data_IF_304919882344
#
_entry.id   IF_304919882344
#
_cell.length_a   1.000
_cell.length_b   1.000
_cell.length_c   1.000
_cell.angle_alpha   90.00
_cell.angle_beta   90.00
_cell.angle_gamma   90.00
#
_symmetry.space_group_name_H-M   'P 1'
#
loop_
_entity.id
_entity.type
_entity.pdbx_description
1 polymer ?
#
# COMPACT_ATOMS: atom_id res chain seq x y z
N UNK A 1 3.74 -4.85 -22.62
CA UNK A 1 2.79 -4.03 -22.13
C UNK A 1 1.54 -5.23 -21.40
N UNK A 2 0.81 -5.80 -22.45
CA UNK A 2 -0.09 -7.32 -22.37
C UNK A 2 0.74 -8.12 -21.83
N UNK A 3 1.76 -9.39 -22.60
CA UNK A 3 2.41 -10.04 -22.57
C UNK A 3 3.30 -9.87 -20.89
N UNK A 4 3.69 -8.97 -20.21
CA UNK A 4 4.03 -8.32 -19.40
C UNK A 4 3.24 -8.73 -18.10
N UNK A 5 1.77 -8.09 -18.31
CA UNK A 5 0.56 -8.47 -17.48
C UNK A 5 0.63 -9.77 -17.30
N UNK A 6 0.28 -10.30 -18.38
CA UNK A 6 -0.17 -11.92 -17.75
C UNK A 6 1.41 -12.77 -17.65
N UNK A 7 2.65 -12.69 -17.85
CA UNK A 7 3.22 -13.11 -16.92
C UNK A 7 3.38 -13.12 -15.75
N UNK A 8 2.80 -11.71 -15.03
CA UNK A 8 2.88 -11.22 -13.43
C UNK A 8 1.54 -12.11 -13.03
N UNK A 9 0.41 -12.24 -13.51
CA UNK A 9 -0.46 -13.20 -13.07
C UNK A 9 -0.67 -14.21 -12.14
N UNK A 10 0.74 -15.14 -13.02
CA UNK A 10 1.37 -15.99 -11.83
C UNK A 10 2.26 -15.91 -10.40
N UNK A 11 2.18 -14.39 -10.33
CA UNK A 11 2.88 -13.94 -8.77
C UNK A 11 1.63 -14.00 -7.72
N UNK A 12 0.31 -14.09 -8.37
CA UNK A 12 -0.48 -14.20 -6.80
C UNK A 12 -1.05 -15.91 -6.87
N UNK A 13 -0.08 -16.75 -7.27
CA UNK A 13 0.08 -17.98 -7.11
C UNK A 13 2.13 -18.11 -7.25
N UNK A 14 2.45 -17.45 -7.19
CA UNK A 14 3.85 -17.40 -6.68
C UNK A 14 4.64 -18.08 -5.42
N UNK A 15 5.40 -18.19 -5.32
CA UNK A 15 5.85 -18.31 -3.54
C UNK A 15 5.92 -16.90 -3.21
N UNK A 16 6.35 -16.10 -3.41
CA UNK A 16 5.85 -14.97 -2.73
C UNK A 16 4.41 -14.20 -2.57
N UNK A 17 3.48 -14.71 -3.36
CA UNK A 17 2.25 -14.39 -3.33
C UNK A 17 1.55 -15.45 -2.47
N UNK A 18 2.18 -16.60 -2.36
CA UNK A 18 1.31 -17.77 -1.53
C UNK A 18 1.84 -17.31 0.10
N UNK A 19 3.56 -16.60 -0.38
CA UNK A 19 4.15 -16.65 1.24
C UNK A 19 3.31 -15.16 1.90
N UNK A 20 2.94 -14.45 1.09
CA UNK A 20 1.94 -13.45 1.72
C UNK A 20 0.44 -13.50 1.88
N UNK A 21 -0.24 -14.93 1.34
CA UNK A 21 -1.11 -15.35 1.50
C UNK A 21 -1.51 -16.13 2.77
N UNK A 22 -0.23 -16.81 3.06
CA UNK A 22 -0.04 -17.80 4.07
C UNK A 22 0.19 -17.11 5.75
N UNK A 23 -0.31 -17.05 6.55
CA UNK A 23 -0.49 -16.22 8.01
C UNK A 23 -0.74 -15.13 8.21
N UNK A 24 -0.98 -14.62 6.89
CA UNK A 24 -1.39 -13.12 7.09
C UNK A 24 -2.34 -12.61 7.83
N UNK A 25 -3.59 -13.50 7.77
CA UNK A 25 -4.50 -13.07 8.74
C UNK A 25 -4.78 -13.80 9.86
N UNK A 26 -3.39 -14.86 10.21
CA UNK A 26 -3.80 -15.34 11.84
C UNK A 26 -4.12 -14.79 12.85
N UNK A 27 -3.43 -13.34 12.70
CA UNK A 27 -3.87 -12.51 13.98
C UNK A 27 -5.28 -12.19 13.75
N UNK A 28 -6.40 -12.20 12.63
CA UNK A 28 -7.53 -12.22 13.03
C UNK A 28 -8.40 -13.63 13.28
N UNK A 29 -7.82 -14.44 13.11
CA UNK A 29 -8.30 -15.93 13.04
C UNK A 29 -9.07 -15.83 14.84
N UNK A 30 -8.53 -15.36 15.58
CA UNK A 30 -9.17 -15.12 16.92
C UNK A 30 -10.31 -14.24 17.37
N UNK A 31 -10.55 -13.05 16.20
CA UNK A 31 -11.39 -11.92 16.64
C UNK A 31 -12.92 -12.47 16.76
N UNK A 32 -13.93 -11.47 17.70
CA UNK A 32 -15.34 -11.61 17.33
C UNK A 32 -15.81 -11.11 15.92
N UNK A 33 -16.59 -11.63 15.16
CA UNK A 33 -17.32 -10.70 14.49
C UNK A 33 -17.96 -9.70 14.41
N UNK A 34 -18.22 -8.31 13.60
CA UNK A 34 -19.01 -7.36 13.92
C UNK A 34 -17.94 -6.46 14.35
N UNK A 35 -16.89 -6.28 14.93
CA UNK A 35 -16.39 -5.30 15.88
C UNK A 35 -15.43 -4.26 14.91
N UNK A 36 -14.78 -5.12 14.17
CA UNK A 36 -14.29 -4.06 12.96
C UNK A 36 -15.02 -3.22 11.91
N UNK A 37 -14.45 -2.08 11.73
CA UNK A 37 -15.30 -1.20 10.34
C UNK A 37 -13.91 -1.24 9.52
N UNK A 38 -14.66 -1.06 8.03
CA UNK A 38 -13.00 -1.04 6.61
C UNK A 38 -13.77 0.39 6.41
N UNK A 39 -12.47 1.11 6.57
CA UNK A 39 -12.56 2.01 5.85
C UNK A 39 -12.34 2.62 4.52
N UNK A 40 -12.22 3.09 3.79
CA UNK A 40 -11.25 3.05 2.10
C UNK A 40 -11.11 4.79 1.98
N UNK A 41 -9.85 5.17 1.38
CA UNK A 41 -9.51 6.17 0.93
C UNK A 41 -8.57 5.84 -0.36
N UNK A 42 -8.80 7.15 -1.25
CA UNK A 42 -8.10 7.30 -2.47
C UNK A 42 -7.63 8.76 -2.60
N UNK A 43 -6.65 8.74 -3.32
CA UNK A 43 -6.22 10.42 -3.68
C UNK A 43 -5.66 11.35 -3.07
N UNK A 44 -4.78 10.91 -1.85
CA UNK A 44 -4.26 11.28 -0.79
C UNK A 44 -3.20 12.44 -1.22
N UNK A 45 -2.17 12.05 -2.24
CA UNK A 45 -0.95 12.94 -3.04
C UNK A 45 -0.42 13.10 -1.51
N UNK A 46 0.37 12.82 -0.75
CA UNK A 46 0.77 12.97 0.39
C UNK A 46 2.25 13.65 0.20
N UNK A 47 2.76 13.84 -1.18
CA UNK A 47 4.01 14.90 -1.62
C UNK A 47 3.30 16.63 -1.09
N UNK A 48 1.99 16.56 -1.51
CA UNK A 48 1.51 17.86 -0.95
C UNK A 48 1.21 17.89 0.61
N UNK A 49 1.68 19.70 0.90
CA UNK A 49 1.20 19.76 2.10
C UNK A 49 0.04 19.20 2.88
N UNK A 50 -1.04 19.60 2.27
CA UNK A 50 -2.08 19.00 2.93
C UNK A 50 -2.64 17.67 2.87
N UNK A 51 -1.84 16.56 1.55
CA UNK A 51 -1.71 15.01 1.83
C UNK A 51 -1.37 14.43 3.06
N UNK A 52 0.02 15.25 3.35
CA UNK A 52 0.82 15.13 4.39
C UNK A 52 0.08 15.43 5.93
N UNK A 53 -0.18 16.38 5.90
CA UNK A 53 -1.17 16.95 7.40
C UNK A 53 -2.50 16.34 7.26
N UNK A 54 -2.81 16.01 6.04
CA UNK A 54 -4.16 14.85 6.19
C UNK A 54 -3.47 13.48 7.08
N UNK A 55 -2.58 12.93 6.58
CA UNK A 55 -2.24 11.97 6.82
C UNK A 55 -1.82 11.44 8.56
N UNK A 56 -1.04 12.87 8.82
CA UNK A 56 -0.79 12.84 9.75
C UNK A 56 -1.45 13.09 11.13
N UNK A 57 -2.31 13.46 11.00
CA UNK A 57 -3.77 13.91 11.60
C UNK A 57 -4.77 12.78 12.44
N UNK A 58 -4.62 11.44 11.52
CA UNK A 58 -5.20 10.66 11.35
C UNK A 58 -4.93 10.16 13.04
N UNK A 59 -6.05 9.89 13.86
CA UNK A 59 -5.65 9.19 14.50
C UNK A 59 -4.93 8.19 14.95
N UNK A 60 -3.75 8.52 16.09
CA UNK A 60 -3.45 7.07 16.89
C UNK A 60 -3.69 6.27 17.04
N UNK A 61 -5.12 6.23 18.02
CA UNK A 61 -5.56 5.42 18.53
C UNK A 61 -6.90 4.59 18.24
N UNK A 62 -7.57 5.11 18.13
CA UNK A 62 -9.38 4.96 17.32
C UNK A 62 -9.30 4.28 16.79
N UNK A 63 -7.99 3.83 15.95
CA UNK A 63 -8.49 3.25 14.60
C UNK A 63 -8.07 1.53 14.58
N UNK A 64 -7.62 1.24 15.53
CA UNK A 64 -6.47 -0.33 16.06
C UNK A 64 -7.38 -1.15 15.66
N UNK A 65 -8.36 -1.50 15.98
CA UNK A 65 -9.61 -2.67 15.24
C UNK A 65 -9.88 -2.60 13.85
N UNK A 66 -10.06 -1.47 13.23
CA UNK A 66 -10.21 -1.08 12.00
C UNK A 66 -8.87 -1.63 10.80
N UNK A 67 -9.75 -1.81 9.67
CA UNK A 67 -8.86 -2.38 8.15
C UNK A 67 -9.31 -0.45 7.19
N UNK A 68 -8.17 -0.29 6.64
CA UNK A 68 -7.81 0.80 5.68
C UNK A 68 -7.65 0.46 4.49
N UNK A 69 -8.35 0.36 3.02
CA UNK A 69 -8.30 0.28 1.58
C UNK A 69 -7.76 1.43 1.54
N UNK A 70 -6.24 1.67 0.96
CA UNK A 70 -5.82 2.94 0.42
C UNK A 70 -5.84 2.56 -1.09
N UNK A 71 -7.25 3.00 -1.71
CA UNK A 71 -6.88 2.89 -3.63
C UNK A 71 -6.64 3.30 -4.04
N UNK A 72 -5.19 3.78 -4.22
CA UNK A 72 -4.46 4.62 -5.29
C UNK A 72 -4.07 5.99 -5.06
N UNK A 73 -3.21 6.55 -5.88
CA UNK A 73 -3.15 7.91 -5.79
C UNK A 73 -2.65 8.32 -3.95
N UNK A 74 -2.01 7.76 -3.34
CA UNK A 74 -1.41 7.86 -2.49
C UNK A 74 -0.69 8.61 -2.27
N UNK A 75 0.57 9.00 -3.14
CA UNK A 75 1.93 9.61 -3.44
C UNK A 75 2.75 9.31 -4.95
N UNK A 76 3.23 10.53 -5.74
CA UNK A 76 4.01 10.55 -6.93
C UNK A 76 5.17 10.05 -6.60
N UNK A 77 6.01 9.59 -5.36
CA UNK A 77 6.82 8.94 -5.15
C UNK A 77 7.47 7.64 -4.68
N UNK A 78 8.54 7.03 -4.48
CA UNK A 78 8.44 5.34 -3.61
C UNK A 78 8.49 6.13 -2.78
N UNK A 79 9.23 7.04 -2.22
CA UNK A 79 9.73 7.46 -0.86
C UNK A 79 8.23 7.81 -0.30
N UNK A 80 7.44 8.91 -0.76
CA UNK A 80 5.87 9.71 -0.17
C UNK A 80 5.26 8.48 -0.01
N UNK A 81 4.77 7.15 -0.97
CA UNK A 81 4.05 5.99 -0.62
C UNK A 81 4.74 5.13 0.71
N UNK A 82 5.46 5.11 0.65
CA UNK A 82 6.15 4.22 1.40
C UNK A 82 6.21 4.94 2.60
N UNK A 83 6.27 6.40 2.98
CA UNK A 83 6.40 7.25 4.05
C UNK A 83 4.71 7.14 4.73
N UNK A 84 3.82 7.48 3.70
CA UNK A 84 2.27 7.55 3.81
C UNK A 84 1.89 6.32 4.38
N UNK A 85 2.39 5.23 4.09
CA UNK A 85 1.60 3.39 4.14
C UNK A 85 2.95 3.01 5.59
N UNK A 86 3.64 3.62 5.82
CA UNK A 86 4.43 3.23 7.26
C UNK A 86 3.41 4.51 8.55
N UNK A 87 3.40 5.30 8.23
CA UNK A 87 2.37 6.56 9.09
C UNK A 87 0.45 5.45 9.07
N UNK A 88 0.38 5.28 8.37
CA UNK A 88 -1.03 4.35 7.92
C UNK A 88 -1.35 3.21 8.84
N UNK A 89 -0.45 3.01 8.64
CA UNK A 89 0.17 1.04 9.06
C UNK A 89 -0.04 1.24 10.84
N UNK A 90 0.54 2.06 11.21
CA UNK A 90 0.89 2.42 12.90
C UNK A 90 -0.61 2.72 13.17
N UNK A 91 -1.43 3.61 12.76
CA UNK A 91 -2.69 3.93 12.86
C UNK A 91 -4.20 3.07 12.64
N UNK A 92 -3.96 1.78 11.81
CA UNK A 92 -4.71 0.84 11.64
C UNK A 92 -4.45 -0.49 11.81
N UNK A 93 -4.82 -1.18 12.71
CA UNK A 93 -4.49 -2.77 12.31
C UNK A 93 -4.29 -3.54 11.42
N UNK A 94 -4.84 -2.96 10.30
CA UNK A 94 -4.83 -3.99 8.90
C UNK A 94 -4.69 -2.43 7.96
N UNK A 95 -3.95 -2.04 7.21
CA UNK A 95 -3.97 -1.65 5.66
C UNK A 95 -3.93 -2.65 4.61
N UNK A 96 -4.20 -1.96 3.73
CA UNK A 96 -4.48 -2.39 2.05
C UNK A 96 -4.31 -1.20 1.34
N UNK A 97 -3.03 -2.17 0.70
CA UNK A 97 -2.50 -0.80 -0.49
C UNK A 97 -2.78 -1.62 -2.29
N UNK A 98 -3.74 -0.41 -2.82
CA UNK A 98 -3.71 -0.86 -4.37
C UNK A 98 -3.16 0.59 -4.99
N UNK A 99 -1.99 0.11 -5.62
CA UNK A 99 -0.97 1.71 -6.28
C UNK A 99 -2.15 2.02 -7.84
N UNK A 100 -2.48 3.48 -7.56
CA UNK A 100 -2.91 4.25 -8.59
C UNK A 100 -2.16 4.67 -9.92
N UNK A 101 -2.21 5.27 -10.65
CA UNK A 101 -1.54 5.47 -11.64
C UNK A 101 -0.64 7.09 -11.51
N UNK A 102 -0.84 7.62 -10.34
CA UNK A 102 0.32 8.55 -9.95
C UNK A 102 0.91 7.94 -9.14
N UNK A 103 1.07 6.94 -8.49
CA UNK A 103 2.21 6.22 -7.62
C UNK A 103 2.95 5.44 -8.63
N UNK A 104 2.42 4.78 -9.66
CA UNK A 104 3.31 4.08 -10.43
C UNK A 104 4.28 4.94 -11.93
N UNK A 105 3.78 6.60 -12.15
CA UNK A 105 4.60 7.24 -12.78
C UNK A 105 5.53 7.06 -12.62
N UNK A 106 7.08 7.20 -13.26
CA UNK A 106 8.15 7.41 -12.94
C UNK A 106 8.50 9.16 -13.50
N UNK A 107 8.53 9.92 -12.17
CA UNK A 107 9.05 11.32 -12.24
C UNK A 107 10.75 11.58 -12.95
N UNK A 108 10.48 12.72 -12.73
CA UNK A 108 12.44 12.93 -13.20
C UNK A 108 13.16 12.96 -12.45
N UNK A 109 12.74 13.08 -10.82
CA UNK A 109 13.70 12.52 -9.87
C UNK A 109 14.01 10.89 -9.71
N UNK A 110 12.90 10.43 -9.85
CA UNK A 110 13.28 8.58 -9.90
C UNK A 110 13.37 7.97 -11.18
N UNK A 111 13.79 8.83 -12.24
CA UNK A 111 14.25 8.15 -13.45
C UNK A 111 15.63 7.45 -13.68
N UNK A 112 16.44 7.77 -12.72
CA UNK A 112 17.47 7.10 -12.55
C UNK A 112 17.03 5.64 -12.15
N UNK A 113 16.31 5.51 -11.45
CA UNK A 113 15.67 4.64 -10.46
C UNK A 113 15.65 3.39 -10.89
N UNK A 114 14.61 4.18 -11.82
CA UNK A 114 13.19 3.02 -12.30
C UNK A 114 13.07 3.63 -13.74
N UNK A 115 13.67 2.41 -14.99
CA UNK A 115 13.49 2.35 -15.79
C UNK A 115 12.25 2.21 -16.49
N UNK A 116 11.04 1.77 -16.17
CA UNK A 116 9.86 1.90 -16.56
C UNK A 116 8.83 1.82 -14.85
N UNK A 117 7.71 2.05 -15.38
CA UNK A 117 6.47 1.97 -14.25
C UNK A 117 6.46 0.72 -13.56
N UNK A 118 6.89 -0.49 -14.26
CA UNK A 118 6.72 -1.75 -13.63
C UNK A 118 7.84 -1.89 -12.95
N UNK A 119 9.19 -1.60 -13.04
CA UNK A 119 10.09 -1.62 -12.36
C UNK A 119 9.57 -1.30 -10.64
N UNK A 120 8.98 0.29 -11.05
CA UNK A 120 8.60 1.02 -10.00
C UNK A 120 7.24 -0.09 -8.99
N UNK A 121 6.32 -0.79 -9.79
CA UNK A 121 5.81 -1.65 -9.22
C UNK A 121 6.03 -2.71 -8.05
N UNK A 122 7.33 -3.53 -8.65
CA UNK A 122 7.96 -4.16 -8.13
C UNK A 122 8.68 -3.32 -6.38
N UNK A 123 9.50 -2.17 -6.94
CA UNK A 123 9.66 -1.70 -5.67
C UNK A 123 8.58 -1.54 -4.90
N UNK A 124 7.18 -0.42 -5.00
CA UNK A 124 6.27 -0.46 -3.77
C UNK A 124 5.70 -1.59 -3.37
N UNK A 125 5.87 -2.68 -4.45
CA UNK A 125 5.28 -4.47 -3.71
C UNK A 125 6.22 -4.29 -2.42
N UNK A 126 7.57 -4.37 -2.69
CA UNK A 126 8.69 -4.59 -1.89
C UNK A 126 8.45 -3.76 -0.46
N UNK A 127 8.03 -2.96 -0.52
CA UNK A 127 7.82 -2.01 0.69
C UNK A 127 6.53 -2.28 1.09
N UNK A 128 5.20 -2.64 0.36
CA UNK A 128 4.14 -3.42 1.14
C UNK A 128 4.63 -4.67 1.72
N UNK A 129 5.36 -5.51 1.27
CA UNK A 129 5.86 -6.57 2.28
C UNK A 129 6.89 -6.58 3.16
N UNK A 130 7.44 -5.47 3.28
CA UNK A 130 8.49 -4.82 4.46
C UNK A 130 7.76 -4.10 5.51
N UNK A 131 6.51 -3.60 5.13
CA UNK A 131 5.71 -3.22 6.43
C UNK A 131 4.45 -3.44 6.70
N UNK A 132 4.50 -4.83 6.01
CA UNK A 132 3.26 -5.83 6.35
C UNK A 132 1.97 -5.01 5.99
N UNK A 133 1.80 -4.32 4.57
CA UNK A 133 0.46 -3.60 4.20
C UNK A 133 0.00 -4.46 2.85
#
# INVERSE_FOLDING_TARGET
GWQAALSLLPLWSSLAGRARARGRFGLDASRQRGDSKVFAISDVHFETKAGEDWVSKVDKSKFQDDALLVAGNLGNTLASVARALGVLRLRFRRVFYMPGNSDLAVHGAEAGAFPDSLAKLFALLRVCDELDV
#
